data_IF_932794909780
#
_entry.id   IF_932794909780
#
_cell.length_a   1.000
_cell.length_b   1.000
_cell.length_c   1.000
_cell.angle_alpha   90.00
_cell.angle_beta   90.00
_cell.angle_gamma   90.00
#
_symmetry.space_group_name_H-M   'P 1'
#
loop_
_entity.id
_entity.type
_entity.pdbx_description
1 polymer ?
#
# COMPACT_ATOMS: atom_id res chain seq x y z
N UNK A 1 8.65 21.08 -44.00
CA UNK A 1 8.17 22.56 -44.57
C UNK A 1 8.59 23.47 -45.05
N UNK A 2 10.11 23.08 -44.56
CA UNK A 2 11.40 24.94 -45.35
C UNK A 2 11.61 24.86 -46.34
N UNK A 3 12.01 23.48 -46.87
CA UNK A 3 12.30 23.44 -47.90
C UNK A 3 11.43 23.72 -49.03
N UNK A 4 10.06 23.42 -49.33
CA UNK A 4 9.40 23.88 -50.69
C UNK A 4 8.75 25.35 -50.70
N UNK A 5 9.00 26.60 -49.34
CA UNK A 5 9.11 27.65 -49.27
C UNK A 5 10.12 28.54 -49.81
N UNK A 6 11.28 27.83 -49.93
CA UNK A 6 12.99 28.25 -50.51
C UNK A 6 12.55 28.22 -51.69
N UNK A 7 11.69 27.21 -52.76
CA UNK A 7 12.13 27.29 -54.42
C UNK A 7 11.12 27.85 -54.27
N UNK A 8 9.67 28.46 -53.86
CA UNK A 8 8.74 29.20 -54.30
C UNK A 8 8.95 30.71 -54.12
N UNK A 9 10.19 31.02 -53.11
CA UNK A 9 10.58 32.61 -52.59
C UNK A 9 11.27 32.30 -54.10
N UNK A 10 12.02 31.43 -54.56
CA UNK A 10 13.68 31.64 -55.22
C UNK A 10 12.48 31.47 -56.71
N UNK A 11 11.80 31.10 -57.12
CA UNK A 11 10.73 31.11 -58.29
C UNK A 11 10.22 32.87 -58.34
N UNK A 12 9.71 33.24 -57.20
CA UNK A 12 8.77 34.89 -57.38
C UNK A 12 10.13 35.35 -57.37
N UNK A 13 11.33 35.52 -56.74
CA UNK A 13 12.26 36.36 -56.81
C UNK A 13 12.92 36.42 -58.30
N UNK A 14 13.21 35.18 -58.66
CA UNK A 14 13.63 34.65 -60.33
C UNK A 14 13.16 35.20 -61.17
N UNK A 15 11.61 35.79 -61.47
CA UNK A 15 10.89 35.94 -61.75
C UNK A 15 11.01 37.51 -61.88
N UNK A 16 11.24 38.21 -60.55
CA UNK A 16 11.49 39.74 -60.43
C UNK A 16 12.55 40.02 -60.67
N UNK A 17 13.86 39.19 -60.89
CA UNK A 17 15.34 38.97 -61.28
C UNK A 17 14.90 39.32 -62.91
N UNK A 18 14.39 38.10 -63.39
CA UNK A 18 13.70 37.95 -64.88
C UNK A 18 13.41 38.94 -65.85
N UNK A 19 11.99 39.68 -64.52
CA UNK A 19 11.98 41.30 -65.30
C UNK A 19 12.66 42.55 -64.67
N UNK A 20 13.57 42.47 -64.41
CA UNK A 20 15.10 42.96 -64.77
C UNK A 20 15.55 43.02 -66.18
N UNK A 21 14.83 43.16 -67.57
CA UNK A 21 15.69 43.36 -68.50
C UNK A 21 15.37 45.39 -68.96
N UNK A 22 15.56 45.75 -67.95
CA UNK A 22 16.18 47.46 -68.32
C UNK A 22 17.80 48.01 -67.99
N UNK A 23 18.67 47.04 -67.35
CA UNK A 23 20.06 48.09 -68.14
C UNK A 23 21.01 47.78 -69.14
N UNK A 24 20.22 45.93 -69.59
CA UNK A 24 21.33 45.66 -70.47
C UNK A 24 20.77 45.54 -72.10
N UNK A 25 19.25 45.90 -72.36
CA UNK A 25 18.82 45.76 -73.40
C UNK A 25 18.66 47.31 -73.99
N UNK A 26 19.37 48.87 -73.50
CA UNK A 26 19.11 50.06 -73.82
C UNK A 26 20.46 50.31 -74.48
N UNK A 27 21.13 48.91 -75.02
CA UNK A 27 22.72 49.45 -75.91
C UNK A 27 21.90 49.90 -77.42
N UNK A 28 21.51 49.72 -78.00
CA UNK A 28 21.07 49.08 -79.41
C UNK A 28 19.43 49.83 -80.09
N UNK A 29 18.80 50.56 -79.30
CA UNK A 29 18.10 51.28 -80.73
C UNK A 29 18.05 52.83 -80.28
N UNK A 30 18.42 53.93 -80.87
CA UNK A 30 18.73 55.59 -81.35
C UNK A 30 16.84 55.84 -81.51
N UNK A 31 15.94 56.58 -80.88
CA UNK A 31 15.07 57.41 -81.14
C UNK A 31 13.54 56.58 -81.63
N UNK A 32 13.08 56.09 -80.65
CA UNK A 32 11.42 55.41 -80.90
C UNK A 32 10.63 56.30 -79.57
N UNK A 33 9.82 56.72 -80.01
CA UNK A 33 9.08 57.06 -79.07
C UNK A 33 7.84 56.80 -78.37
N UNK A 34 7.09 56.88 -77.08
CA UNK A 34 6.14 56.09 -76.20
C UNK A 34 4.70 55.57 -77.49
N UNK A 35 4.67 55.84 -78.61
CA UNK A 35 3.87 55.25 -80.04
C UNK A 35 3.99 54.82 -81.12
N UNK A 36 5.54 54.30 -80.60
CA UNK A 36 5.50 52.99 -81.40
C UNK A 36 5.19 51.68 -81.11
N UNK A 37 3.71 51.26 -80.71
CA UNK A 37 3.48 50.03 -80.30
C UNK A 37 4.12 49.00 -81.22
N UNK A 38 5.16 48.47 -80.97
CA UNK A 38 6.37 46.80 -81.96
C UNK A 38 4.86 45.87 -81.33
N UNK A 39 4.53 45.30 -82.58
CA UNK A 39 3.38 44.03 -82.04
C UNK A 39 4.58 42.91 -81.06
N UNK A 40 5.78 43.28 -81.44
CA UNK A 40 6.46 42.00 -81.35
C UNK A 40 7.17 42.25 -80.11
N UNK A 41 7.10 43.54 -79.54
CA UNK A 41 7.70 43.38 -77.99
C UNK A 41 6.70 42.86 -77.28
N UNK A 42 5.17 43.47 -77.62
CA UNK A 42 3.90 42.84 -76.89
C UNK A 42 3.49 41.44 -77.00
N UNK A 43 4.05 41.02 -78.38
CA UNK A 43 3.70 39.53 -78.30
C UNK A 43 4.69 38.63 -77.36
N UNK A 44 6.15 39.13 -76.95
CA UNK A 44 6.93 38.43 -76.31
C UNK A 44 6.56 38.98 -74.61
N UNK A 45 6.26 40.18 -74.57
CA UNK A 45 5.91 39.90 -73.16
C UNK A 45 4.59 39.60 -73.06
N UNK A 46 3.74 38.74 -73.86
CA UNK A 46 2.51 38.09 -73.14
C UNK A 46 3.06 36.90 -73.56
N UNK A 47 3.90 36.60 -74.21
CA UNK A 47 5.11 35.07 -73.92
C UNK A 47 5.26 34.26 -72.87
N UNK A 48 5.66 35.80 -72.60
CA UNK A 48 6.74 35.40 -71.28
C UNK A 48 5.65 35.76 -69.66
N UNK A 49 4.75 36.05 -69.71
CA UNK A 49 3.49 36.04 -68.91
C UNK A 49 2.20 35.07 -68.83
N UNK A 50 2.29 34.30 -69.91
CA UNK A 50 1.61 33.33 -70.36
C UNK A 50 2.80 32.23 -69.93
N UNK A 51 3.42 31.93 -70.07
CA UNK A 51 4.70 31.24 -69.89
C UNK A 51 4.69 30.80 -67.90
N UNK A 52 5.05 32.56 -67.33
CA UNK A 52 5.21 32.77 -65.80
C UNK A 52 3.78 32.14 -65.36
N UNK A 53 2.42 32.29 -65.66
CA UNK A 53 1.14 32.07 -65.24
C UNK A 53 1.22 30.46 -65.52
N UNK A 54 1.47 29.69 -66.32
CA UNK A 54 1.20 28.26 -66.89
C UNK A 54 2.20 27.70 -65.37
N UNK A 55 3.36 28.11 -65.42
CA UNK A 55 4.67 27.71 -64.53
C UNK A 55 4.03 27.94 -62.96
N UNK A 56 3.27 29.21 -62.56
CA UNK A 56 2.85 29.31 -61.37
C UNK A 56 1.44 28.40 -61.45
N UNK A 57 0.47 28.28 -62.44
CA UNK A 57 -0.53 27.29 -62.19
C UNK A 57 -0.35 25.93 -61.84
N UNK A 58 0.77 25.23 -62.63
CA UNK A 58 1.24 23.77 -62.16
C UNK A 58 1.79 23.89 -60.66
N UNK A 59 2.58 25.13 -60.17
CA UNK A 59 3.28 24.76 -59.12
C UNK A 59 2.62 25.15 -57.84
N UNK A 60 2.22 26.47 -58.34
CA UNK A 60 1.58 26.99 -56.49
C UNK A 60 0.17 26.47 -56.47
N UNK A 61 -0.80 25.98 -57.14
CA UNK A 61 -1.84 25.33 -56.81
C UNK A 61 -2.12 24.15 -55.56
N UNK A 62 -1.14 23.24 -55.82
CA UNK A 62 -0.92 21.78 -55.33
C UNK A 62 -0.38 22.17 -53.80
N UNK A 63 0.66 22.93 -53.66
CA UNK A 63 1.23 23.15 -52.08
C UNK A 63 -0.24 23.89 -51.46
N UNK A 64 -0.80 24.94 -52.03
CA UNK A 64 -1.50 25.75 -51.13
C UNK A 64 -2.73 25.31 -50.59
N UNK A 65 -3.43 24.24 -51.72
CA UNK A 65 -4.59 22.85 -51.16
C UNK A 65 -3.89 22.59 -50.19
N UNK A 66 -3.00 21.45 -50.28
CA UNK A 66 -2.46 20.86 -49.40
C UNK A 66 -2.24 21.17 -48.10
N UNK A 67 -1.66 22.73 -48.10
CA UNK A 67 -1.56 22.98 -46.79
C UNK A 67 -2.77 23.68 -46.04
N UNK A 68 -3.90 23.88 -46.81
CA UNK A 68 -5.35 23.81 -46.27
C UNK A 68 -5.99 22.37 -46.00
N UNK A 69 -5.64 21.69 -46.72
CA UNK A 69 -5.91 20.27 -45.94
C UNK A 69 -5.23 19.76 -45.18
N UNK A 70 -3.68 20.04 -44.86
CA UNK A 70 -3.52 19.55 -43.44
C UNK A 70 -3.99 19.94 -42.25
N UNK A 71 -3.83 21.75 -42.47
CA UNK A 71 -4.66 22.51 -41.34
C UNK A 71 -5.69 22.14 -41.09
N UNK A 72 -6.90 22.07 -41.94
CA UNK A 72 -8.31 20.83 -41.70
C UNK A 72 -7.79 19.80 -40.96
N UNK A 73 -6.72 18.83 -41.47
CA UNK A 73 -6.62 17.56 -40.90
C UNK A 73 -6.59 17.88 -39.77
N UNK A 74 -5.26 19.05 -39.44
CA UNK A 74 -4.51 18.96 -38.06
C UNK A 74 -5.92 19.59 -37.08
N UNK A 75 -6.68 20.01 -37.36
CA UNK A 75 -8.14 21.07 -36.66
C UNK A 75 -8.61 19.35 -36.10
N UNK A 76 -9.12 18.73 -37.32
CA UNK A 76 -10.26 17.46 -37.21
C UNK A 76 -9.05 16.76 -35.92
N UNK A 77 -8.20 16.41 -36.42
CA UNK A 77 -7.45 15.27 -35.09
C UNK A 77 -7.37 16.40 -34.18
N UNK A 78 -7.30 17.18 -33.74
CA UNK A 78 -6.65 17.60 -32.31
C UNK A 78 -7.90 17.52 -31.91
N UNK A 79 -9.73 18.05 -32.50
CA UNK A 79 -10.57 17.88 -31.86
C UNK A 79 -11.25 16.65 -32.02
N UNK A 80 -11.15 15.76 -32.18
CA UNK A 80 -11.27 14.55 -31.96
C UNK A 80 -10.36 14.14 -30.69
N UNK A 81 -9.36 14.22 -30.99
CA UNK A 81 -8.27 13.95 -29.40
C UNK A 81 -8.67 14.73 -28.46
N UNK A 82 -9.41 16.06 -28.72
CA UNK A 82 -9.63 16.68 -27.11
C UNK A 82 -10.83 15.74 -26.86
N UNK A 83 -11.61 15.67 -27.59
CA UNK A 83 -12.97 14.79 -27.54
C UNK A 83 -12.78 13.31 -26.54
N UNK A 84 -11.76 12.72 -26.93
CA UNK A 84 -11.38 11.24 -26.07
C UNK A 84 -10.55 11.24 -25.18
N UNK A 85 -9.93 12.76 -25.12
CA UNK A 85 -8.89 12.43 -23.95
C UNK A 85 -10.09 13.15 -22.74
N UNK A 86 -11.33 13.86 -23.32
CA UNK A 86 -12.39 14.31 -22.29
C UNK A 86 -13.20 13.15 -21.64
N UNK A 87 -13.82 12.13 -22.72
CA UNK A 87 -14.29 11.00 -22.52
C UNK A 87 -12.81 9.72 -21.29
N UNK A 88 -12.28 9.51 -21.64
CA UNK A 88 -11.34 8.96 -21.35
C UNK A 88 -11.18 9.47 -19.70
N UNK A 89 -10.77 10.68 -19.34
CA UNK A 89 -10.59 11.39 -18.01
C UNK A 89 -11.82 11.33 -17.16
N UNK A 90 -13.01 11.46 -18.20
CA UNK A 90 -13.94 10.88 -17.10
C UNK A 90 -14.27 9.65 -16.86
N UNK A 91 -14.07 8.81 -18.00
CA UNK A 91 -14.01 7.60 -17.54
C UNK A 91 -13.01 6.84 -16.16
N UNK A 92 -11.86 7.71 -16.22
CA UNK A 92 -10.89 7.35 -15.26
C UNK A 92 -11.23 7.79 -14.17
N UNK A 93 -11.79 9.02 -13.91
CA UNK A 93 -12.84 9.78 -12.80
C UNK A 93 -13.60 8.51 -12.19
N UNK A 94 -14.48 8.20 -12.78
CA UNK A 94 -15.94 7.38 -12.60
C UNK A 94 -15.14 6.13 -11.79
N UNK A 95 -14.14 5.55 -12.16
CA UNK A 95 -13.54 4.32 -12.15
C UNK A 95 -12.65 4.78 -10.74
N UNK A 96 -11.99 5.98 -10.65
CA UNK A 96 -11.28 6.30 -9.46
C UNK A 96 -12.05 6.32 -8.23
N UNK A 97 -13.26 6.99 -8.41
CA UNK A 97 -14.48 7.29 -7.50
C UNK A 97 -14.99 5.84 -6.95
N UNK A 98 -15.40 4.70 -7.97
CA UNK A 98 -15.41 3.57 -7.32
C UNK A 98 -14.25 2.43 -6.61
N UNK A 99 -12.81 3.00 -7.42
CA UNK A 99 -12.00 2.55 -6.02
C UNK A 99 -11.88 2.98 -4.90
N UNK A 100 -12.28 4.33 -5.28
CA UNK A 100 -12.03 4.93 -3.58
C UNK A 100 -13.22 4.62 -3.08
N UNK A 101 -14.59 4.22 -3.46
CA UNK A 101 -16.04 3.68 -2.31
C UNK A 101 -15.25 2.13 -1.74
N UNK A 102 -14.90 1.38 -3.14
CA UNK A 102 -14.83 0.51 -2.70
C UNK A 102 -13.41 0.07 -1.30
N UNK A 103 -12.67 0.91 -1.77
CA UNK A 103 -11.48 0.94 -0.45
C UNK A 103 -11.77 1.32 0.54
N UNK A 104 -12.86 2.45 0.65
CA UNK A 104 -13.40 2.95 2.15
C UNK A 104 -14.30 1.77 2.30
N UNK A 105 -14.76 1.04 1.27
CA UNK A 105 -15.88 -0.13 2.30
C UNK A 105 -14.85 -0.99 2.72
N UNK A 106 -13.98 -1.53 1.94
CA UNK A 106 -13.25 -2.39 2.64
C UNK A 106 -12.50 -1.97 4.47
N UNK A 107 -12.23 -0.78 3.86
CA UNK A 107 -11.23 -0.68 4.85
C UNK A 107 -12.20 -0.47 6.40
N UNK A 108 -13.55 0.04 6.20
CA UNK A 108 -14.64 -0.48 7.10
C UNK A 108 -14.62 -1.79 8.07
N UNK A 109 -14.80 -2.69 6.31
CA UNK A 109 -14.98 -3.88 7.20
C UNK A 109 -13.90 -4.87 7.73
N UNK A 110 -12.59 -4.51 7.30
CA UNK A 110 -10.85 -4.56 8.21
C UNK A 110 -11.25 -4.06 9.89
N UNK A 111 -11.71 -2.90 9.53
CA UNK A 111 -11.94 -2.16 11.39
C UNK A 111 -12.48 -3.12 12.20
N UNK A 112 -14.56 -3.25 11.36
CA UNK A 112 -15.47 -4.09 12.09
C UNK A 112 -14.75 -5.42 12.51
N UNK A 113 -14.14 -5.94 11.83
CA UNK A 113 -13.71 -7.31 11.81
C UNK A 113 -12.47 -7.50 13.21
N UNK A 114 -11.80 -6.56 12.77
CA UNK A 114 -10.77 -6.31 13.88
C UNK A 114 -11.18 -5.83 15.23
N UNK A 115 -12.39 -5.17 15.63
CA UNK A 115 -13.16 -4.99 16.65
C UNK A 115 -13.60 -6.09 17.07
N UNK A 116 -14.55 -6.89 16.26
CA UNK A 116 -15.02 -8.21 16.69
C UNK A 116 -14.28 -9.57 17.04
N UNK A 117 -13.12 -9.53 16.30
CA UNK A 117 -12.00 -10.40 16.65
C UNK A 117 -10.96 -9.54 18.24
N UNK A 118 -10.91 -8.55 18.27
CA UNK A 118 -10.20 -8.45 19.29
C UNK A 118 -11.15 -8.22 20.66
N UNK A 119 -12.80 -7.95 20.56
CA UNK A 119 -13.66 -8.68 21.43
C UNK A 119 -13.95 -10.30 21.84
N UNK A 120 -14.22 -10.55 20.91
CA UNK A 120 -13.66 -12.45 20.96
C UNK A 120 -12.10 -12.93 21.73
N UNK A 121 -10.90 -12.21 21.38
CA UNK A 121 -9.87 -12.47 21.68
C UNK A 121 -10.01 -11.96 23.25
N UNK A 122 -10.79 -11.06 23.96
CA UNK A 122 -10.80 -10.31 24.90
C UNK A 122 -11.75 -11.25 26.00
N UNK A 123 -12.68 -11.70 25.50
CA UNK A 123 -13.45 -13.12 26.06
C UNK A 123 -13.02 -13.67 26.80
N UNK A 124 -12.42 -14.38 25.22
CA UNK A 124 -11.32 -15.44 25.30
C UNK A 124 -10.34 -15.59 26.48
N UNK A 125 -9.51 -14.46 26.65
CA UNK A 125 -8.64 -14.28 27.30
C UNK A 125 -8.99 -14.21 29.19
N UNK A 126 -10.21 -13.39 29.21
CA UNK A 126 -10.80 -13.32 30.59
C UNK A 126 -11.28 -14.67 31.03
N UNK A 127 -12.15 -15.31 29.88
CA UNK A 127 -12.88 -16.95 30.53
C UNK A 127 -11.33 -17.59 30.76
N UNK A 128 -10.31 -17.65 29.53
CA UNK A 128 -8.60 -18.57 30.78
C UNK A 128 -8.35 -18.22 31.85
N UNK A 129 -8.34 -16.64 31.80
CA UNK A 129 -7.87 -16.05 33.22
C UNK A 129 -8.29 -16.58 34.43
N UNK A 130 -9.95 -16.64 34.58
CA UNK A 130 -10.86 -16.96 35.34
C UNK A 130 -10.67 -18.22 35.50
N UNK A 131 -10.65 -19.29 34.68
CA UNK A 131 -10.58 -20.61 35.09
C UNK A 131 -9.08 -21.00 35.53
N UNK A 132 -7.95 -20.63 35.05
CA UNK A 132 -6.69 -21.03 35.52
C UNK A 132 -6.96 -20.12 37.41
N UNK A 133 -7.93 -18.92 37.39
CA UNK A 133 -7.75 -18.50 38.99
C UNK A 133 -8.75 -19.81 39.35
N UNK A 134 -9.34 -20.17 39.38
CA UNK A 134 -9.82 -20.89 39.82
C UNK A 134 -9.81 -22.13 39.87
N UNK A 135 -8.99 -22.92 39.02
CA UNK A 135 -7.78 -23.99 39.37
C UNK A 135 -6.19 -23.71 39.90
N UNK A 136 -5.78 -22.15 40.32
CA UNK A 136 -4.95 -21.86 41.04
C UNK A 136 -5.50 -22.12 42.97
N UNK A 137 -6.96 -21.46 42.78
CA UNK A 137 -7.54 -21.30 44.35
C UNK A 137 -7.40 -23.25 44.88
N UNK A 138 -8.31 -23.68 44.19
CA UNK A 138 -8.78 -25.24 43.91
C UNK A 138 -6.87 -26.22 44.54
N UNK A 139 -6.53 -25.96 43.84
CA UNK A 139 -4.51 -26.48 44.08
C UNK A 139 -4.09 -25.89 45.51
N UNK A 140 -4.43 -24.45 45.76
CA UNK A 140 -4.47 -23.94 47.50
C UNK A 140 -4.88 -24.52 47.91
N UNK A 141 -5.95 -24.56 47.97
CA UNK A 141 -7.08 -25.39 48.91
C UNK A 141 -6.71 -26.76 49.38
N UNK A 142 -6.75 -26.97 48.06
CA UNK A 142 -6.18 -28.64 48.33
C UNK A 142 -4.71 -28.89 49.17
N UNK A 143 -3.41 -28.24 49.10
CA UNK A 143 -2.58 -28.03 49.62
C UNK A 143 -2.19 -27.29 50.65
N UNK A 144 -3.17 -26.23 51.12
CA UNK A 144 -3.91 -26.14 52.52
C UNK A 144 -4.25 -26.80 53.51
N UNK A 145 -5.14 -28.14 52.79
CA UNK A 145 -5.68 -29.14 53.40
C UNK A 145 -4.31 -30.14 54.25
N UNK A 146 -4.14 -30.75 53.06
CA UNK A 146 -3.05 -30.82 53.18
C UNK A 146 -1.99 -31.08 54.42
N UNK A 147 -1.16 -29.78 54.16
CA UNK A 147 -0.39 -28.90 55.16
C UNK A 147 -1.11 -29.05 56.43
N UNK A 148 -2.57 -28.92 56.52
CA UNK A 148 -3.55 -28.97 57.94
C UNK A 148 -3.03 -30.08 58.71
N UNK A 149 -3.74 -31.47 57.41
CA UNK A 149 -2.66 -32.94 57.94
C UNK A 149 -1.90 -32.88 58.27
N UNK A 150 -0.74 -32.85 58.02
CA UNK A 150 1.09 -32.88 58.61
C UNK A 150 1.40 -31.84 59.68
N UNK A 151 0.28 -30.77 60.08
CA UNK A 151 0.49 -29.76 60.92
C UNK A 151 -0.57 -30.76 62.52
N UNK A 152 -1.43 -30.93 62.07
CA UNK A 152 -2.33 -32.01 63.05
C UNK A 152 -1.66 -33.36 63.12
N UNK A 153 -1.05 -33.90 62.69
CA UNK A 153 0.18 -35.32 62.84
C UNK A 153 1.43 -34.99 63.56
N UNK A 154 1.94 -33.68 63.30
CA UNK A 154 3.20 -32.75 64.46
C UNK A 154 2.38 -32.49 65.50
N UNK A 155 1.32 -32.44 65.65
CA UNK A 155 1.00 -32.01 66.89
C UNK A 155 0.46 -33.39 67.82
N UNK A 156 0.19 -34.47 67.27
CA UNK A 156 -0.27 -35.76 67.85
C UNK A 156 1.09 -35.73 68.34
N UNK A 157 2.21 -36.51 67.67
CA UNK A 157 3.38 -37.08 67.96
C UNK A 157 4.09 -35.85 68.86
N UNK A 158 4.04 -34.46 68.73
CA UNK A 158 3.98 -33.71 70.24
C UNK A 158 3.74 -34.15 71.70
N UNK A 159 2.28 -34.34 71.59
CA UNK A 159 1.68 -34.65 73.01
C UNK A 159 2.25 -36.03 72.90
N UNK A 160 2.22 -36.73 72.18
CA UNK A 160 2.33 -38.19 72.94
C UNK A 160 4.10 -38.28 73.03
N UNK A 161 4.96 -37.60 72.53
CA UNK A 161 6.18 -37.55 73.17
C UNK A 161 6.47 -36.74 74.48
N UNK A 162 5.62 -35.68 74.59
CA UNK A 162 5.44 -35.02 75.93
C UNK A 162 4.77 -35.88 77.32
N UNK A 163 3.61 -36.56 77.12
CA UNK A 163 2.96 -38.03 77.94
C UNK A 163 4.00 -38.72 77.80
N UNK A 164 4.96 -39.33 77.34
CA UNK A 164 6.35 -40.43 77.48
C UNK A 164 6.61 -39.45 78.18
N UNK A 165 7.29 -38.31 78.00
CA UNK A 165 8.29 -37.84 78.97
C UNK A 165 7.87 -37.53 80.72
N UNK A 166 6.70 -37.31 80.54
CA UNK A 166 5.97 -36.88 81.76
C UNK A 166 5.63 -38.28 82.44
N UNK A 167 5.74 -39.68 81.65
CA UNK A 167 5.44 -40.58 82.14
C UNK A 167 6.81 -41.18 82.85
N UNK A 168 7.66 -40.96 81.88
CA UNK A 168 9.16 -41.71 82.54
C UNK A 168 9.29 -40.62 83.40
N UNK A 169 9.52 -39.71 83.86
CA UNK A 169 9.56 -38.62 85.39
C UNK A 169 8.30 -39.24 85.80
N UNK A 170 7.65 -39.35 86.47
CA UNK A 170 6.50 -39.83 86.96
C UNK A 170 6.84 -41.19 87.86
N UNK A 171 6.70 -42.37 86.90
CA UNK A 171 7.83 -43.87 87.43
C UNK A 171 9.15 -43.28 87.71
N UNK A 172 10.07 -42.94 87.22
CA UNK A 172 11.55 -42.53 88.05
C UNK A 172 11.20 -41.90 89.73
N UNK A 173 10.06 -41.06 89.70
CA UNK A 173 10.01 -40.66 90.80
C UNK A 173 9.07 -41.68 92.16
N UNK A 174 8.60 -42.00 91.40
CA UNK A 174 7.12 -43.49 92.05
C UNK A 174 8.59 -44.50 92.59
N UNK A 175 9.30 -44.95 91.70
CA UNK A 175 10.52 -46.06 91.50
C UNK A 175 11.53 -45.41 93.01
N UNK A 176 11.70 -44.00 93.25
CA UNK A 176 12.32 -43.64 94.30
C UNK A 176 11.88 -43.86 95.97
N UNK A 177 10.34 -44.40 95.98
CA UNK A 177 10.03 -45.22 96.94
C UNK A 177 9.61 -46.45 97.26
N UNK A 178 8.89 -46.79 98.42
CA UNK A 178 8.63 -48.34 99.00
C UNK A 178 7.89 -49.15 97.71
N UNK A 179 8.15 -48.80 96.88
CA UNK A 179 7.38 -49.14 95.49
C UNK A 179 7.98 -50.45 95.07
N UNK A 180 9.30 -50.26 95.39
CA UNK A 180 10.08 -51.02 94.28
C UNK A 180 9.83 -52.55 94.67
N UNK A 181 9.77 -52.87 95.96
CA UNK A 181 9.50 -54.63 96.49
C UNK A 181 8.58 -55.23 95.86
N UNK A 182 7.51 -54.27 95.83
CA UNK A 182 6.11 -54.60 95.41
C UNK A 182 5.66 -54.81 93.84
N UNK A 183 6.66 -54.00 93.23
CA UNK A 183 6.88 -54.54 91.91
C UNK A 183 7.70 -55.17 91.26
N UNK A 184 8.81 -55.30 92.01
CA UNK A 184 9.30 -56.74 92.01
C UNK A 184 8.68 -58.00 91.93
N UNK A 185 7.84 -57.90 93.25
CA UNK A 185 7.30 -59.37 93.40
C UNK A 185 6.35 -59.22 92.57
N UNK A 186 5.05 -58.56 92.17
CA UNK A 186 4.32 -58.23 90.82
C UNK A 186 4.82 -58.88 89.32
N UNK A 187 5.89 -58.35 89.11
CA UNK A 187 7.12 -58.99 88.08
C UNK A 187 7.02 -60.38 87.62
N UNK A 188 7.39 -60.61 89.20
CA UNK A 188 8.18 -62.23 89.30
C UNK A 188 7.03 -63.11 89.22
N UNK A 189 5.68 -62.66 89.53
CA UNK A 189 4.48 -63.77 89.74
C UNK A 189 3.91 -63.42 88.38
N UNK A 190 3.93 -62.35 87.60
CA UNK A 190 3.70 -62.58 85.65
C UNK A 190 4.60 -63.58 85.06
N UNK A 191 5.73 -63.62 85.27
CA UNK A 191 6.63 -64.24 84.62
C UNK A 191 6.02 -65.86 85.19
N UNK A 192 5.55 -66.18 86.29
CA UNK A 192 5.24 -68.01 86.30
C UNK A 192 4.07 -67.80 86.22
N UNK A 193 3.16 -66.77 85.40
CA UNK A 193 1.74 -67.34 85.29
C UNK A 193 2.03 -67.50 83.65
N UNK A 194 3.12 -66.98 82.90
CA UNK A 194 3.20 -67.23 81.27
C UNK A 194 3.66 -68.34 81.27
N UNK A 195 4.71 -69.23 82.73
CA UNK A 195 5.66 -70.57 81.96
C UNK A 195 4.78 -71.55 82.60
N UNK A 196 3.54 -71.76 83.05
CA UNK A 196 1.90 -72.24 83.23
C UNK A 196 1.64 -72.59 82.01
#
# INVERSE_FOLDING_TARGET
MQATFSKLSFLIIGLALFALPEMAFAAEASSKGPMDFDPKTAAWTVGVFLTAFLILRKFAWGPIVHAMEEREHKIKESLEAADRMQAKMEATQAENEEILREARRQASEIVAEGKRDAQAVAEQVKATAAKDAEAMTEKALTEISRAKDIAIDEVHKLSVDLSLTISERLIGRSLEGSDHQRIAQEAIEQYQKIEQ
#
